data_IF_566398897154
#
_entry.id   IF_566398897154
#
_cell.length_a   1.000
_cell.length_b   1.000
_cell.length_c   1.000
_cell.angle_alpha   90.00
_cell.angle_beta   90.00
_cell.angle_gamma   90.00
#
_symmetry.space_group_name_H-M   'P 1'
#
loop_
_entity.id
_entity.type
_entity.pdbx_description
1 polymer ?
#
# COMPACT_ATOMS: atom_id res chain seq x y z
N UNK A 1 13.89 -0.82 -1.33
CA UNK A 1 13.52 0.28 -1.47
C UNK A 1 12.66 0.45 -0.45
N UNK A 2 12.77 2.02 -0.03
CA UNK A 2 11.80 2.44 0.47
C UNK A 2 10.78 3.49 0.05
N UNK A 3 9.73 2.74 0.62
CA UNK A 3 8.32 3.49 -0.26
C UNK A 3 6.88 3.40 0.98
N UNK A 4 6.16 4.51 0.41
CA UNK A 4 4.83 4.24 1.55
C UNK A 4 3.42 4.08 1.31
N UNK A 5 2.43 3.08 2.02
CA UNK A 5 1.68 2.45 1.77
C UNK A 5 0.76 2.72 2.83
N UNK A 6 -0.74 3.49 2.50
CA UNK A 6 -1.56 3.54 3.14
C UNK A 6 -2.35 2.50 3.17
N UNK A 7 -2.56 2.12 4.75
CA UNK A 7 -3.12 0.90 5.18
C UNK A 7 -4.04 1.26 5.77
N UNK A 8 -5.13 0.39 6.00
CA UNK A 8 -6.44 0.75 7.12
C UNK A 8 -6.57 0.35 8.62
N UNK A 9 -5.91 0.84 9.22
CA UNK A 9 -5.90 0.55 10.68
C UNK A 9 -7.06 0.07 11.50
N UNK A 10 -7.55 -0.98 11.86
CA UNK A 10 -8.59 -1.76 12.29
C UNK A 10 -9.05 -1.09 13.72
N UNK A 11 -10.01 -1.93 14.13
CA UNK A 11 -9.93 -1.15 16.11
C UNK A 11 -8.98 -2.32 16.84
N UNK A 12 -9.06 -3.29 16.04
CA UNK A 12 -8.04 -4.29 17.13
C UNK A 12 -6.26 -4.28 17.06
N UNK A 13 -6.23 -3.05 16.36
CA UNK A 13 -4.55 -2.48 16.12
C UNK A 13 -4.02 -3.33 14.76
N UNK A 14 -4.95 -4.30 14.16
CA UNK A 14 -4.53 -4.87 12.70
C UNK A 14 -4.43 -4.17 11.58
N UNK A 15 -3.20 -4.00 10.77
CA UNK A 15 -3.45 -3.46 9.39
C UNK A 15 -4.25 -4.88 8.48
N UNK A 16 -4.25 -3.75 7.02
CA UNK A 16 -5.09 -4.62 6.07
C UNK A 16 -5.30 -3.62 4.84
N UNK A 17 -5.52 -4.33 3.88
CA UNK A 17 -5.58 -3.31 2.38
C UNK A 17 -6.94 -2.66 2.22
N UNK A 18 -6.91 -1.28 1.50
CA UNK A 18 -7.74 -0.81 1.56
C UNK A 18 -8.94 -1.00 0.66
N UNK A 19 -8.80 -1.30 -0.30
CA UNK A 19 -10.10 -2.01 -1.19
C UNK A 19 -10.26 -3.46 -1.54
N UNK A 20 -8.88 -4.69 -1.88
CA UNK A 20 -8.88 -5.78 -2.39
C UNK A 20 -8.35 -6.12 -1.52
N UNK A 21 -8.87 -7.44 -0.95
CA UNK A 21 -8.35 -8.47 0.12
C UNK A 21 -8.76 -7.79 1.37
N UNK A 22 -9.68 -7.43 1.61
CA UNK A 22 -9.84 -6.26 2.79
C UNK A 22 -9.80 -6.71 4.01
N UNK A 23 -9.61 -7.90 4.18
CA UNK A 23 -9.72 -9.46 5.37
C UNK A 23 -8.40 -9.50 5.69
N UNK A 24 -7.32 -9.40 4.66
CA UNK A 24 -6.11 -10.04 4.99
C UNK A 24 -4.90 -9.28 5.96
N UNK A 25 -4.58 -9.55 6.95
CA UNK A 25 -3.85 -8.94 7.95
C UNK A 25 -2.32 -9.04 7.50
N UNK A 26 -2.01 -7.28 7.34
CA UNK A 26 -1.09 -7.54 6.75
C UNK A 26 0.27 -6.66 8.44
N UNK A 27 0.88 -8.30 8.65
CA UNK A 27 2.01 -8.25 9.63
C UNK A 27 3.15 -6.62 9.80
N UNK A 28 3.36 -6.95 10.56
CA UNK A 28 4.76 -6.19 10.66
C UNK A 28 6.10 -6.88 10.59
N UNK A 29 7.14 -6.11 10.44
CA UNK A 29 8.24 -6.82 10.01
C UNK A 29 8.24 -8.19 8.94
N UNK A 30 7.31 -8.90 8.61
CA UNK A 30 7.45 -9.82 7.48
C UNK A 30 7.43 -9.30 6.43
N UNK A 31 8.09 -10.59 5.37
CA UNK A 31 7.74 -10.32 3.75
C UNK A 31 6.71 -10.53 3.31
N UNK A 32 5.99 -9.89 3.09
CA UNK A 32 4.68 -10.58 1.59
C UNK A 32 4.55 -10.27 0.28
N UNK A 33 4.45 -11.86 -0.32
CA UNK A 33 4.21 -11.73 -1.25
C UNK A 33 2.94 -11.15 -2.05
N UNK A 34 2.82 -10.47 -3.41
CA UNK A 34 1.53 -9.41 -3.63
C UNK A 34 0.74 -11.07 -4.23
N UNK A 35 -0.19 -11.04 -4.05
CA UNK A 35 -1.66 -11.59 -4.42
C UNK A 35 -2.24 -11.25 -5.57
N UNK A 36 -2.37 -11.80 -6.83
CA UNK A 36 -3.70 -11.45 -7.26
C UNK A 36 -4.73 -11.52 -7.08
N UNK A 37 -5.80 -10.66 -6.88
CA UNK A 37 -7.31 -10.96 -6.62
C UNK A 37 -7.98 -9.83 -7.52
N UNK A 38 -8.35 -10.13 -8.82
CA UNK A 38 -9.84 -9.90 -9.74
C UNK A 38 -10.64 -9.61 -9.39
N UNK A 39 -11.29 -8.12 -9.02
CA UNK A 39 -12.01 -7.52 -8.27
C UNK A 39 -13.07 -6.91 -9.38
N UNK A 40 -14.46 -6.93 -10.00
CA UNK A 40 -15.25 -6.17 -10.74
C UNK A 40 -15.18 -5.04 -10.57
N UNK A 41 -14.92 -4.20 -10.87
CA UNK A 41 -14.65 -2.67 -10.90
C UNK A 41 -13.83 -1.91 -10.69
N UNK A 42 -12.41 -2.70 -10.76
CA UNK A 42 -10.74 -2.82 -10.57
C UNK A 42 -10.49 -3.00 -11.50
N UNK A 43 -9.06 -2.35 -11.98
CA UNK A 43 -8.23 -2.80 -12.94
C UNK A 43 -6.89 -3.78 -12.25
N UNK A 44 -6.73 -4.55 -12.86
CA UNK A 44 -5.75 -6.05 -12.49
C UNK A 44 -4.28 -5.33 -12.93
N UNK A 45 -3.94 -5.13 -11.86
CA UNK A 45 -2.69 -5.05 -11.39
C UNK A 45 -2.53 -5.54 -10.20
N UNK A 46 -1.65 -6.38 -10.87
CA UNK A 46 -1.06 -7.49 -9.47
C UNK A 46 0.46 -6.42 -9.08
N UNK A 47 0.19 -6.64 -7.68
CA UNK A 47 1.58 -5.79 -7.20
C UNK A 47 0.88 -5.15 -5.80
N UNK A 48 1.73 -4.39 -4.39
CA UNK A 48 1.93 -3.42 -3.52
C UNK A 48 1.68 -2.46 -4.08
N UNK A 49 0.92 -2.10 -4.31
CA UNK A 49 1.05 -0.18 -4.90
C UNK A 49 1.41 0.37 -3.69
N UNK A 50 2.64 0.87 -3.65
CA UNK A 50 2.94 2.08 -2.74
C UNK A 50 3.30 3.55 -3.52
N UNK A 51 3.53 4.35 -3.08
CA UNK A 51 3.79 5.63 -3.07
C UNK A 51 5.12 5.88 -2.75
N UNK A 52 6.09 6.87 -3.53
CA UNK A 52 7.63 7.29 -3.15
C UNK A 52 7.49 8.87 -2.06
N UNK A 53 6.06 8.84 -1.87
CA UNK A 53 6.09 10.08 -0.40
C UNK A 53 4.77 9.59 -0.13
N UNK A 54 3.90 9.39 1.37
CA UNK A 54 3.29 9.46 2.11
C UNK A 54 2.04 10.25 1.34
N UNK A 55 1.62 10.31 0.26
CA UNK A 55 0.58 11.35 -0.39
C UNK A 55 0.28 10.67 -1.16
N UNK A 56 -1.39 10.87 -1.14
CA UNK A 56 -2.60 10.35 -1.71
C UNK A 56 -3.81 11.39 -1.90
N UNK A 57 -3.54 12.53 -2.49
CA UNK A 57 -4.71 13.30 -2.26
C UNK A 57 -6.44 13.13 -2.02
N UNK A 58 -6.64 12.40 -3.68
CA UNK A 58 -8.10 11.35 -3.73
C UNK A 58 -8.18 10.50 -2.43
N UNK A 59 -7.64 10.44 -1.48
CA UNK A 59 -7.92 9.13 -0.73
C UNK A 59 -8.40 9.23 0.74
N UNK A 60 -8.91 9.29 1.31
CA UNK A 60 -9.95 9.59 2.79
C UNK A 60 -8.73 9.41 3.57
N UNK A 61 -8.09 9.86 4.62
CA UNK A 61 -7.55 9.43 5.44
C UNK A 61 -7.69 8.75 6.63
N UNK A 62 -9.88 8.87 7.18
CA UNK A 62 -10.62 8.15 7.81
C UNK A 62 -10.09 6.53 8.16
N UNK A 63 -9.85 6.54 9.16
CA UNK A 63 -9.36 4.83 9.68
C UNK A 63 -7.79 4.00 8.71
N UNK A 64 -7.39 5.21 8.56
CA UNK A 64 -5.94 4.71 7.63
C UNK A 64 -4.58 5.51 8.36
N UNK A 65 -3.64 4.67 8.15
CA UNK A 65 -2.55 5.20 8.49
C UNK A 65 -1.22 4.94 7.31
N UNK A 66 -0.45 5.91 7.39
CA UNK A 66 0.77 5.54 6.25
C UNK A 66 1.90 4.75 6.92
N UNK A 67 2.18 4.17 6.29
CA UNK A 67 3.42 3.18 6.88
C UNK A 67 4.47 2.94 5.77
N UNK A 68 5.86 3.60 6.69
CA UNK A 68 6.72 3.52 5.69
C UNK A 68 6.80 1.71 5.79
N UNK A 69 7.27 1.55 4.10
CA UNK A 69 7.74 0.30 3.81
C UNK A 69 8.99 -0.14 3.27
N UNK A 70 9.20 -1.02 3.21
CA UNK A 70 10.34 -1.81 2.50
C UNK A 70 9.87 -2.73 1.22
N UNK A 71 10.36 -2.45 -0.30
CA UNK A 71 9.91 -2.82 -1.36
C UNK A 71 10.57 -3.77 -2.00
N UNK A 72 10.58 -4.93 -2.96
CA UNK A 72 11.40 -5.32 -4.24
C UNK A 72 10.90 -5.88 -5.43
N UNK A 73 11.40 -5.82 -6.20
CA UNK A 73 11.20 -6.57 -7.69
C UNK A 73 9.75 -5.74 -8.17
N UNK A 74 10.10 -4.22 -8.36
CA UNK A 74 9.00 -3.17 -8.01
C UNK A 74 9.14 -2.70 -9.65
N UNK A 75 7.94 -2.18 -10.25
CA UNK A 75 8.35 -1.31 -11.40
C UNK A 75 7.62 0.36 -11.01
N UNK A 76 8.01 1.32 -12.10
CA UNK A 76 7.49 2.51 -11.72
C UNK A 76 6.37 2.95 -12.19
N UNK A 77 5.54 3.73 -12.05
CA UNK A 77 4.09 3.58 -12.63
C UNK A 77 3.91 5.06 -12.23
N UNK A 78 3.78 6.19 -13.71
CA UNK A 78 3.26 7.20 -12.86
C UNK A 78 2.03 7.66 -12.90
N UNK A 79 1.56 8.31 -12.02
CA UNK A 79 -0.16 8.95 -11.52
C UNK A 79 -0.13 10.32 -12.38
N UNK A 80 -1.26 11.28 -12.45
CA UNK A 80 -1.69 12.32 -11.55
C UNK A 80 -1.02 13.18 -10.29
N UNK A 81 -0.77 14.20 -10.29
CA UNK A 81 -0.38 14.03 -8.63
C UNK A 81 -1.38 14.29 -8.11
N UNK A 82 -2.74 14.60 -8.56
CA UNK A 82 -3.92 14.57 -7.97
C UNK A 82 -4.02 13.21 -7.65
N UNK A 83 -3.37 11.91 -7.85
CA UNK A 83 -3.18 10.88 -7.22
C UNK A 83 -2.24 10.86 -6.35
N UNK A 84 -1.43 11.12 -6.16
CA UNK A 84 -0.07 11.10 -5.12
C UNK A 84 1.06 10.70 -5.98
N UNK A 85 0.93 11.06 -7.71
CA UNK A 85 2.49 11.08 -8.34
C UNK A 85 3.00 9.94 -8.89
N UNK A 86 4.11 9.74 -8.13
CA UNK A 86 4.77 8.07 -8.45
C UNK A 86 4.36 6.77 -7.19
N UNK A 87 3.90 5.68 -8.39
CA UNK A 87 3.95 4.94 -7.25
C UNK A 87 4.79 3.74 -8.40
N UNK A 88 4.91 2.71 -7.48
CA UNK A 88 5.47 1.77 -7.29
C UNK A 88 4.77 0.34 -7.54
N UNK A 89 4.76 -0.64 -8.28
CA UNK A 89 3.82 -1.72 -8.18
C UNK A 89 4.87 -2.71 -7.96
N UNK A 90 4.86 -3.59 -7.11
CA UNK A 90 5.95 -4.32 -6.12
C UNK A 90 5.76 -5.78 -5.87
N UNK A 91 6.48 -6.65 -6.15
CA UNK A 91 5.80 -8.25 -5.74
C UNK A 91 6.27 -8.66 -4.80
N UNK A 92 7.22 -7.61 -3.76
CA UNK A 92 7.14 -8.23 -2.28
C UNK A 92 7.06 -6.71 -1.54
N UNK A 93 6.68 -6.86 -0.40
CA UNK A 93 6.68 -5.99 0.77
C UNK A 93 7.09 -6.03 2.08
N UNK A 94 7.42 -5.13 3.00
CA UNK A 94 7.46 -5.57 4.70
C UNK A 94 7.22 -4.28 5.14
N UNK A 95 6.40 -4.40 6.04
CA UNK A 95 6.20 -3.08 6.90
C UNK A 95 7.04 -2.67 7.55
N UNK A 96 7.61 -1.65 7.82
CA UNK A 96 8.69 -1.33 9.19
C UNK A 96 8.29 -0.42 9.95
N UNK A 97 7.18 0.46 10.12
CA UNK A 97 6.97 1.10 10.60
C UNK A 97 5.90 2.49 10.70
N UNK A 98 5.24 2.71 11.45
CA UNK A 98 4.53 3.84 11.18
C UNK A 98 5.13 5.10 11.04
N UNK A 99 4.49 5.93 9.57
CA UNK A 99 5.84 7.19 9.48
C UNK A 99 5.51 8.20 10.29
N UNK A 100 6.34 8.66 10.95
CA UNK A 100 6.34 9.75 12.04
C UNK A 100 6.81 10.84 11.68
N UNK A 101 7.15 11.01 10.20
CA UNK A 101 7.56 12.74 9.24
C UNK A 101 6.28 13.55 9.69
#
# INVERSE_FOLDING_TARGET
>A
MIAYKLLRKRKNGTLGPLFINRRQIIPMGKWLQAENHPTKGYAVRPGWHTTSRPEAPHLSMKGRVWMKVEITNYEKMVRPKSQGGVWWLSKRMKVLGVNNE
#
